data_IF_123957866692
#
_entry.id   IF_123957866692
#
_cell.length_a   1.000
_cell.length_b   1.000
_cell.length_c   1.000
_cell.angle_alpha   90.00
_cell.angle_beta   90.00
_cell.angle_gamma   90.00
#
_symmetry.space_group_name_H-M   'P 1'
#
loop_
_entity.id
_entity.type
_entity.pdbx_description
1 polymer ?
#
# COMPACT_ATOMS: atom_id res chain seq x y z
N UNK A 1 54.49 -27.13 -55.69
CA UNK A 1 54.93 -26.87 -53.94
C UNK A 1 53.80 -25.99 -54.39
N UNK A 2 52.62 -26.19 -53.40
CA UNK A 2 51.42 -25.85 -53.03
C UNK A 2 51.01 -26.12 -50.98
N UNK A 3 51.13 -24.68 -51.13
CA UNK A 3 50.48 -24.69 -49.57
C UNK A 3 49.32 -24.34 -49.20
N UNK A 4 48.86 -25.83 -48.02
CA UNK A 4 47.55 -25.29 -47.62
C UNK A 4 47.42 -24.37 -46.59
N UNK A 5 47.15 -23.46 -46.97
CA UNK A 5 46.36 -22.23 -45.39
C UNK A 5 45.46 -22.78 -44.85
N UNK A 6 45.51 -23.15 -43.02
CA UNK A 6 44.63 -23.40 -42.75
C UNK A 6 43.93 -22.13 -42.35
N UNK A 7 42.58 -21.96 -42.41
CA UNK A 7 41.71 -21.18 -41.96
C UNK A 7 41.18 -21.29 -40.62
N UNK A 8 41.65 -20.39 -39.37
CA UNK A 8 40.94 -21.14 -37.94
C UNK A 8 39.80 -19.88 -37.82
N UNK A 9 38.61 -20.73 -37.54
CA UNK A 9 37.44 -20.00 -37.20
C UNK A 9 37.29 -20.14 -35.97
N UNK A 10 37.66 -18.72 -35.65
CA UNK A 10 36.80 -18.38 -34.38
C UNK A 10 36.07 -18.01 -33.95
N UNK A 11 34.95 -19.13 -33.54
CA UNK A 11 33.49 -19.01 -32.99
C UNK A 11 33.16 -17.77 -31.58
N UNK A 12 32.72 -16.71 -32.25
CA UNK A 12 32.61 -15.94 -31.33
C UNK A 12 31.09 -16.56 -30.32
N UNK A 13 31.03 -16.82 -29.39
CA UNK A 13 29.98 -17.61 -28.76
C UNK A 13 29.43 -16.16 -28.31
N UNK A 14 28.16 -15.44 -28.39
CA UNK A 14 27.47 -14.61 -27.89
C UNK A 14 26.65 -14.85 -27.18
N UNK A 15 27.27 -14.63 -25.46
CA UNK A 15 26.55 -14.72 -24.29
C UNK A 15 25.61 -13.69 -24.28
N UNK A 16 23.85 -14.48 -24.94
CA UNK A 16 22.92 -13.56 -24.82
C UNK A 16 22.67 -13.40 -22.86
N UNK A 17 22.97 -11.98 -22.67
CA UNK A 17 22.88 -12.42 -21.26
C UNK A 17 21.26 -11.61 -21.50
N UNK A 18 20.52 -13.02 -21.05
CA UNK A 18 18.78 -12.50 -20.51
C UNK A 18 18.88 -12.10 -19.76
N UNK A 19 18.27 -10.75 -19.91
CA UNK A 19 17.98 -10.05 -18.33
C UNK A 19 16.94 -10.06 -18.24
N UNK A 20 16.86 -10.84 -17.59
CA UNK A 20 15.20 -11.41 -16.77
C UNK A 20 15.05 -10.08 -16.24
N UNK A 21 14.23 -8.78 -16.49
CA UNK A 21 13.58 -7.91 -15.24
C UNK A 21 13.18 -8.53 -14.22
N UNK A 22 13.61 -8.45 -13.02
CA UNK A 22 12.64 -9.38 -12.29
C UNK A 22 11.75 -8.23 -11.97
N UNK A 23 10.42 -8.98 -12.02
CA UNK A 23 9.07 -8.38 -11.99
C UNK A 23 9.11 -7.88 -10.28
N UNK A 24 8.60 -6.94 -10.00
CA UNK A 24 8.30 -6.35 -8.78
C UNK A 24 7.00 -7.51 -8.70
N UNK A 25 6.80 -8.44 -7.74
CA UNK A 25 5.88 -9.21 -7.34
C UNK A 25 3.99 -8.46 -7.17
N UNK A 26 4.15 -7.63 -8.23
CA UNK A 26 2.00 -7.79 -7.98
C UNK A 26 1.49 -9.05 -7.26
N UNK A 27 0.33 -8.53 -7.03
CA UNK A 27 -0.64 -9.66 -6.17
C UNK A 27 -0.80 -10.46 -7.74
N UNK A 28 -0.62 -12.33 -7.17
CA UNK A 28 -0.89 -13.01 -7.88
C UNK A 28 -2.54 -13.02 -8.44
N UNK A 29 -2.74 -13.73 -9.46
CA UNK A 29 -3.90 -14.42 -10.30
C UNK A 29 -4.67 -13.18 -11.26
N UNK A 30 -5.42 -13.16 -11.50
CA UNK A 30 -5.74 -11.87 -12.03
C UNK A 30 -7.13 -10.78 -11.25
N UNK A 31 -6.29 -9.54 -11.01
CA UNK A 31 -6.35 -9.16 -9.80
C UNK A 31 -7.15 -7.47 -10.66
N UNK A 32 -7.62 -7.95 -11.41
CA UNK A 32 -8.08 -6.91 -12.21
C UNK A 32 -9.16 -6.07 -11.88
N UNK A 33 -8.89 -4.62 -11.18
CA UNK A 33 -10.50 -4.17 -10.94
C UNK A 33 -10.21 -2.88 -11.04
N UNK A 34 -10.87 -1.89 -10.62
CA UNK A 34 -11.40 -0.53 -10.78
C UNK A 34 -12.26 -0.09 -9.72
N UNK A 35 -11.62 0.97 -8.71
CA UNK A 35 -12.48 1.26 -7.92
C UNK A 35 -12.85 0.57 -6.51
N UNK A 36 -11.70 -0.28 -6.25
CA UNK A 36 -11.92 -1.67 -5.31
C UNK A 36 -12.51 -0.91 -3.83
N UNK A 37 -13.56 -1.26 -3.34
CA UNK A 37 -13.88 -1.25 -1.92
C UNK A 37 -12.78 -1.46 -0.92
N UNK A 38 -13.08 -0.53 -0.04
CA UNK A 38 -12.08 -1.67 1.61
C UNK A 38 -12.81 -3.29 1.78
N UNK A 39 -11.12 -4.16 1.84
CA UNK A 39 -11.31 -5.02 1.89
C UNK A 39 -12.15 -6.00 2.79
N UNK A 40 -13.07 -6.78 2.56
CA UNK A 40 -13.49 -7.36 3.95
C UNK A 40 -13.35 -8.52 3.99
N UNK A 41 -13.07 -8.97 5.14
CA UNK A 41 -12.80 -10.99 5.84
C UNK A 41 -13.88 -10.82 5.86
N UNK A 42 -14.51 -12.27 5.37
CA UNK A 42 -15.61 -13.56 5.98
C UNK A 42 -15.48 -14.42 5.27
N UNK A 43 -15.65 -15.17 6.50
CA UNK A 43 -15.49 -16.94 6.90
C UNK A 43 -14.27 -17.27 5.90
N UNK A 44 -13.08 -16.54 6.39
CA UNK A 44 -11.72 -16.90 6.11
C UNK A 44 -11.02 -16.43 4.64
N UNK A 45 -12.13 -15.77 4.35
CA UNK A 45 -11.96 -15.42 3.07
C UNK A 45 -11.96 -13.88 2.44
N UNK A 46 -11.10 -13.14 1.55
CA UNK A 46 -10.99 -11.80 1.45
C UNK A 46 -11.82 -11.33 0.17
N UNK A 47 -12.90 -10.43 0.28
CA UNK A 47 -13.54 -9.72 -0.73
C UNK A 47 -13.20 -8.41 -1.27
N UNK A 48 -12.91 -7.76 -2.28
CA UNK A 48 -13.35 -6.66 -2.60
C UNK A 48 -14.34 -6.31 -3.77
N UNK A 49 -15.10 -5.30 -3.81
CA UNK A 49 -15.91 -4.83 -5.26
C UNK A 49 -15.30 -3.89 -5.47
N UNK A 50 -16.05 -3.73 -7.21
CA UNK A 50 -15.26 -2.53 -7.68
C UNK A 50 -16.70 -2.05 -8.56
N UNK A 51 -16.40 -0.97 -9.54
CA UNK A 51 -17.24 -0.20 -10.54
C UNK A 51 -17.57 -1.39 -11.31
N UNK A 52 -18.89 -1.59 -11.67
CA UNK A 52 -19.62 -2.58 -12.74
C UNK A 52 -20.37 -3.50 -12.11
N UNK A 53 -20.38 -3.92 -10.18
CA UNK A 53 -20.67 -4.47 -9.75
C UNK A 53 -20.21 -5.93 -9.63
N UNK A 54 -18.76 -6.28 -10.22
CA UNK A 54 -18.21 -7.16 -9.68
C UNK A 54 -17.62 -7.15 -8.55
N UNK A 55 -16.58 -7.92 -8.34
CA UNK A 55 -15.23 -7.94 -7.36
C UNK A 55 -13.90 -9.20 -7.67
N UNK A 56 -12.97 -9.13 -6.39
CA UNK A 56 -12.37 -9.90 -6.05
C UNK A 56 -12.32 -10.95 -5.20
N UNK A 57 -11.91 -12.14 -5.11
CA UNK A 57 -12.08 -12.98 -3.80
C UNK A 57 -10.37 -13.70 -3.67
N UNK A 58 -10.37 -13.57 -2.69
CA UNK A 58 -9.04 -13.75 -2.57
C UNK A 58 -9.34 -15.34 -0.81
N UNK A 59 -8.18 -16.19 -1.17
CA UNK A 59 -8.21 -17.37 0.01
C UNK A 59 -7.20 -16.65 1.22
N UNK A 60 -6.01 -16.14 0.48
CA UNK A 60 -4.40 -15.52 1.19
C UNK A 60 -4.60 -14.20 1.02
N UNK A 61 -5.07 -13.20 0.70
CA UNK A 61 -5.13 -11.96 1.00
C UNK A 61 -3.61 -11.21 -0.25
N UNK A 62 -3.35 -12.13 -0.95
CA UNK A 62 -2.64 -12.16 -1.94
C UNK A 62 -2.91 -13.00 -3.69
N UNK A 63 -3.49 -13.83 -3.16
CA UNK A 63 -3.79 -14.35 -4.78
C UNK A 63 -4.75 -13.90 -4.95
N UNK A 64 -5.45 -13.26 -6.10
CA UNK A 64 -6.79 -12.77 -6.30
C UNK A 64 -7.29 -12.89 -7.62
N UNK A 65 -8.70 -13.17 -7.32
CA UNK A 65 -9.16 -13.60 -9.10
C UNK A 65 -10.74 -13.53 -9.01
N UNK A 66 -11.22 -12.90 -9.95
CA UNK A 66 -12.64 -12.89 -10.14
C UNK A 66 -13.69 -13.77 -9.24
N UNK A 67 -14.93 -13.50 -9.21
CA UNK A 67 -16.18 -13.91 -8.35
C UNK A 67 -16.79 -13.22 -7.16
N UNK A 68 -16.12 -11.78 -6.62
CA UNK A 68 -16.98 -10.95 -5.56
C UNK A 68 -18.30 -10.43 -6.49
N UNK A 69 -19.42 -10.78 -5.80
CA UNK A 69 -21.13 -10.49 -6.84
C UNK A 69 -21.38 -9.30 -5.76
N UNK A 70 -21.74 -8.58 -6.41
CA UNK A 70 -22.38 -7.26 -6.04
C UNK A 70 -23.46 -6.85 -6.90
N UNK A 71 -24.73 -6.72 -6.51
CA UNK A 71 -25.78 -6.40 -7.34
C UNK A 71 -26.03 -4.95 -7.71
N UNK A 72 -26.79 -4.60 -8.85
CA UNK A 72 -26.89 -3.17 -9.04
C UNK A 72 -25.94 -2.58 -10.07
N UNK A 73 -25.08 -3.25 -10.42
CA UNK A 73 -24.24 -2.21 -11.04
C UNK A 73 -23.72 -1.38 -10.37
N UNK A 74 -23.54 -0.07 -11.20
CA UNK A 74 -22.82 1.34 -10.70
C UNK A 74 -21.39 1.26 -10.44
N UNK A 75 -21.06 2.31 -9.56
CA UNK A 75 -20.05 2.34 -9.59
C UNK A 75 -19.08 2.45 -8.29
N UNK A 76 -17.60 2.86 -8.09
CA UNK A 76 -16.95 3.00 -6.76
C UNK A 76 -18.01 2.82 -4.99
N UNK A 77 -17.59 1.25 -5.09
CA UNK A 77 -18.47 0.87 -3.84
C UNK A 77 -17.18 1.08 -2.85
N UNK A 78 -18.53 1.18 -1.65
CA UNK A 78 -17.24 0.88 -0.07
C UNK A 78 -18.43 -0.70 0.79
N UNK A 79 -17.60 -0.92 1.75
CA UNK A 79 -18.09 -1.85 2.44
C UNK A 79 -17.63 -2.05 3.65
N UNK A 80 -18.22 -2.43 4.63
CA UNK A 80 -18.18 -2.23 5.92
C UNK A 80 -18.67 -3.53 6.74
N UNK A 81 -18.10 -3.88 8.30
CA UNK A 81 -19.12 -5.09 8.12
C UNK A 81 -19.54 -4.20 9.74
N UNK A 82 -20.57 -4.44 10.47
CA UNK A 82 -21.10 -4.30 11.46
C UNK A 82 -22.12 -5.24 11.57
N UNK A 83 -21.77 -5.31 13.14
CA UNK A 83 -21.87 -7.39 13.87
C UNK A 83 -21.67 -8.45 13.07
N UNK A 84 -22.60 -8.67 12.50
CA UNK A 84 -22.43 -10.59 11.74
C UNK A 84 -23.26 -10.42 10.18
N UNK A 85 -23.19 -8.85 9.85
CA UNK A 85 -23.45 -8.64 7.93
C UNK A 85 -22.56 -7.27 8.08
N UNK A 86 -22.94 -7.80 6.79
CA UNK A 86 -22.38 -6.83 5.98
C UNK A 86 -22.51 -5.51 5.06
N UNK A 87 -22.82 -4.11 4.89
CA UNK A 87 -23.19 -3.07 4.76
C UNK A 87 -22.47 -2.78 3.33
N UNK A 88 -23.11 -2.18 2.22
CA UNK A 88 -22.11 -2.01 1.10
C UNK A 88 -22.80 -0.74 0.45
N UNK A 89 -21.83 0.02 0.28
CA UNK A 89 -22.54 1.54 -0.63
C UNK A 89 -22.08 1.56 -1.63
N UNK A 90 -22.69 1.96 -2.58
CA UNK A 90 -22.33 2.19 -4.32
C UNK A 90 -23.18 3.67 -4.80
N UNK A 91 -22.70 3.99 -6.31
CA UNK A 91 -22.89 4.90 -6.67
C UNK A 91 -23.69 4.46 -7.96
N UNK A 92 -25.24 4.73 -7.94
CA UNK A 92 -26.21 4.80 -9.06
C UNK A 92 -25.62 5.64 -10.42
N UNK A 93 -25.03 5.97 -10.59
CA UNK A 93 -24.36 7.45 -11.37
C UNK A 93 -25.73 7.84 -13.08
N UNK A 94 -26.08 8.78 -12.94
CA UNK A 94 -27.26 9.21 -13.79
C UNK A 94 -26.28 10.26 -14.60
N UNK A 95 -24.97 10.43 -14.83
CA UNK A 95 -24.29 10.80 -15.62
C UNK A 95 -22.57 10.23 -15.90
N UNK A 96 -22.55 10.50 -17.02
CA UNK A 96 -21.07 10.17 -17.00
C UNK A 96 -19.75 11.60 -16.40
N UNK A 97 -18.59 11.18 -16.20
CA UNK A 97 -17.37 11.60 -15.62
C UNK A 97 -17.65 13.25 -16.09
N UNK A 98 -17.69 14.34 -15.56
CA UNK A 98 -18.18 15.79 -16.40
C UNK A 98 -19.30 16.30 -15.72
N UNK A 99 -20.01 15.95 -14.63
CA UNK A 99 -21.31 16.47 -14.31
C UNK A 99 -22.37 16.31 -14.75
N UNK A 100 -23.34 15.56 -14.45
CA UNK A 100 -24.21 15.25 -14.42
C UNK A 100 -25.44 15.47 -13.26
N UNK A 101 -24.54 15.50 -12.19
CA UNK A 101 -25.13 16.17 -11.12
C UNK A 101 -25.98 15.21 -10.91
N UNK A 102 -26.59 13.85 -10.94
CA UNK A 102 -27.67 12.95 -10.75
C UNK A 102 -27.44 11.72 -10.14
N UNK A 103 -26.14 11.52 -9.92
CA UNK A 103 -25.92 10.57 -8.74
C UNK A 103 -26.70 10.07 -7.97
N UNK A 104 -26.83 8.99 -7.02
CA UNK A 104 -27.16 8.58 -6.09
C UNK A 104 -26.16 7.52 -5.25
N UNK A 105 -25.84 7.57 -4.11
CA UNK A 105 -25.47 6.76 -3.75
C UNK A 105 -26.59 5.54 -2.93
N UNK A 106 -26.35 4.41 -2.72
CA UNK A 106 -27.17 3.17 -2.28
C UNK A 106 -26.37 2.60 -1.33
N UNK A 107 -27.52 1.86 -0.29
CA UNK A 107 -26.95 1.17 0.83
C UNK A 107 -27.20 -0.42 0.78
N UNK A 108 -27.25 -1.26 0.74
CA UNK A 108 -27.83 -2.48 1.14
C UNK A 108 -27.03 -3.40 1.52
N UNK A 109 -27.06 -4.42 2.27
CA UNK A 109 -27.16 -5.47 3.33
C UNK A 109 -26.90 -7.13 2.74
N UNK A 110 -26.03 -7.37 3.27
CA UNK A 110 -25.99 -8.95 3.63
C UNK A 110 -25.39 -9.59 4.08
N UNK A 111 -25.29 -10.65 4.84
CA UNK A 111 -24.79 -11.86 5.48
C UNK A 111 -23.58 -12.47 5.60
N UNK A 112 -23.61 -12.56 4.61
CA UNK A 112 -22.37 -13.31 4.38
C UNK A 112 -21.80 -12.59 2.62
N UNK A 113 -20.45 -12.63 1.86
CA UNK A 113 -19.91 -12.27 1.22
C UNK A 113 -19.29 -12.88 0.03
N UNK A 114 -19.81 -15.08 0.34
CA UNK A 114 -19.48 -16.01 -0.14
C UNK A 114 -20.68 -16.26 -1.39
N UNK A 115 -20.71 -15.65 -2.89
CA UNK A 115 -21.80 -16.11 -3.52
C UNK A 115 -22.00 -17.62 -3.63
N UNK A 116 -21.19 -18.98 -2.86
CA UNK A 116 -21.66 -19.62 -2.94
C UNK A 116 -22.71 -20.32 -1.61
N UNK A 117 -22.58 -19.60 -0.62
CA UNK A 117 -23.34 -19.34 0.74
C UNK A 117 -25.09 -19.55 0.52
N UNK A 118 -25.40 -20.09 0.78
CA UNK A 118 -27.36 -20.35 1.15
C UNK A 118 -27.43 -19.02 1.63
N UNK A 119 -27.44 -18.20 2.35
CA UNK A 119 -27.36 -16.97 3.15
C UNK A 119 -26.92 -16.05 1.94
N UNK A 120 -26.61 -16.02 1.37
CA UNK A 120 -26.14 -14.95 0.12
C UNK A 120 -27.16 -14.14 -0.39
N UNK A 121 -27.82 -13.01 0.17
CA UNK A 121 -28.99 -12.55 -0.38
C UNK A 121 -28.31 -11.08 -0.21
N UNK A 122 -28.53 -10.53 -0.95
CA UNK A 122 -28.84 -8.93 -0.55
C UNK A 122 -30.09 -8.59 -0.58
N UNK A 123 -29.89 -7.19 0.54
CA UNK A 123 -31.62 -6.34 0.73
C UNK A 123 -31.51 -5.79 -0.47
N UNK A 124 -32.90 -4.92 -0.69
CA UNK A 124 -33.26 -4.06 -1.69
C UNK A 124 -32.36 -2.70 -1.36
N UNK A 125 -31.73 -2.50 -2.04
CA UNK A 125 -31.21 -0.98 -2.23
C UNK A 125 -31.84 0.09 -1.62
N UNK A 126 -31.10 1.10 -0.72
CA UNK A 126 -31.92 1.75 0.11
C UNK A 126 -30.77 3.12 -0.60
N UNK A 127 -31.77 4.31 -1.52
CA UNK A 127 -31.20 5.57 -1.42
C UNK A 127 -30.56 6.50 -0.52
N UNK A 128 -29.71 7.03 0.46
CA UNK A 128 -29.05 7.65 1.21
C UNK A 128 -28.51 9.10 1.06
N UNK A 129 -28.02 9.21 -0.24
CA UNK A 129 -27.43 10.62 -0.70
C UNK A 129 -27.83 10.35 -2.12
N UNK A 130 -28.21 11.64 -2.77
CA UNK A 130 -28.46 11.87 -4.14
C UNK A 130 -27.60 13.40 -4.39
N UNK A 131 -27.38 13.66 -5.67
CA UNK A 131 -27.14 15.25 -6.00
C UNK A 131 -27.77 15.81 -7.14
N UNK A 132 -29.89 14.78 -7.50
CA UNK A 132 -30.12 15.56 -8.21
C UNK A 132 -30.97 16.81 -7.84
N UNK A 133 -30.36 17.93 -8.99
CA UNK A 133 -30.69 19.35 -8.12
C UNK A 133 -29.82 19.90 -7.80
N UNK A 134 -28.55 19.72 -7.45
CA UNK A 134 -27.40 19.21 -6.81
C UNK A 134 -26.18 20.13 -7.64
N UNK A 135 -26.14 21.12 -7.55
CA UNK A 135 -25.00 22.24 -8.27
C UNK A 135 -23.45 21.81 -7.99
N UNK A 136 -23.88 21.49 -6.51
CA UNK A 136 -22.53 21.87 -6.07
C UNK A 136 -21.65 20.50 -5.24
N UNK A 137 -22.35 19.20 -5.74
CA UNK A 137 -21.69 17.81 -5.14
C UNK A 137 -22.47 17.04 -6.54
N UNK A 138 -21.46 16.16 -6.56
CA UNK A 138 -21.89 14.72 -7.55
C UNK A 138 -21.88 13.44 -6.10
N UNK A 139 -23.08 13.20 -6.08
CA UNK A 139 -23.92 11.65 -5.26
C UNK A 139 -22.59 10.54 -5.64
N UNK A 140 -21.36 10.47 -5.68
CA UNK A 140 -20.59 9.34 -6.22
C UNK A 140 -19.96 8.72 -5.25
N UNK A 141 -19.17 7.53 -5.38
CA UNK A 141 -17.52 7.62 -4.70
C UNK A 141 -17.83 7.46 -3.50
N UNK A 142 -18.76 6.32 -2.51
CA UNK A 142 -19.00 6.32 -1.15
C UNK A 142 -17.98 5.48 -0.40
N UNK A 143 -17.43 6.34 0.76
CA UNK A 143 -16.66 5.75 1.90
C UNK A 143 -17.55 5.72 3.17
N UNK A 144 -16.76 4.39 3.56
CA UNK A 144 -18.03 3.96 4.95
C UNK A 144 -17.13 4.03 6.15
N UNK A 145 -17.35 4.95 7.15
CA UNK A 145 -16.65 4.54 8.55
C UNK A 145 -17.68 4.02 9.82
N UNK A 146 -17.76 3.05 10.48
CA UNK A 146 -18.38 2.64 11.59
C UNK A 146 -17.25 3.17 12.60
N UNK A 147 -17.34 4.51 13.14
CA UNK A 147 -16.86 4.99 14.40
C UNK A 147 -16.63 4.12 15.34
N UNK A 148 -15.26 4.21 15.58
CA UNK A 148 -14.74 3.12 16.84
C UNK A 148 -15.08 3.81 17.97
N UNK A 149 -15.32 5.52 18.06
CA UNK A 149 -15.38 5.97 19.00
C UNK A 149 -16.41 5.70 20.09
N UNK A 150 -17.28 5.92 19.02
CA UNK A 150 -19.00 5.94 19.61
C UNK A 150 -20.29 5.35 18.79
N UNK A 151 -19.36 4.34 17.75
CA UNK A 151 -20.49 3.13 16.99
C UNK A 151 -21.05 4.09 16.45
N UNK A 152 -20.80 5.09 15.39
CA UNK A 152 -21.64 6.21 14.64
C UNK A 152 -21.74 5.13 13.34
N UNK A 153 -22.20 5.13 12.02
CA UNK A 153 -22.08 5.14 10.66
C UNK A 153 -22.16 6.48 10.02
N UNK A 154 -20.74 6.41 9.49
CA UNK A 154 -20.48 7.85 8.80
C UNK A 154 -20.31 7.70 6.84
N UNK A 155 -20.90 8.14 6.31
CA UNK A 155 -20.84 8.01 4.77
C UNK A 155 -20.33 8.95 3.95
N UNK A 156 -18.89 9.15 3.43
CA UNK A 156 -18.92 10.11 2.56
C UNK A 156 -18.37 10.38 0.81
N UNK A 157 -19.00 10.97 0.34
CA UNK A 157 -19.34 10.83 -0.84
C UNK A 157 -18.96 12.17 -1.76
N UNK A 158 -18.54 12.13 -2.92
CA UNK A 158 -18.70 12.86 -4.01
C UNK A 158 -17.31 13.25 -4.70
N UNK A 159 -17.20 14.15 -5.66
CA UNK A 159 -16.08 13.59 -6.91
C UNK A 159 -15.17 15.23 -6.63
N UNK A 160 -14.19 15.99 -7.37
CA UNK A 160 -13.21 16.84 -7.76
C UNK A 160 -14.02 17.67 -8.03
N UNK A 161 -15.47 17.52 -8.69
CA UNK A 161 -15.80 18.32 -9.65
C UNK A 161 -16.92 19.50 -8.81
N UNK A 162 -17.19 18.74 -7.41
CA UNK A 162 -17.78 19.71 -6.41
C UNK A 162 -16.93 19.38 -5.10
N UNK A 163 -17.93 19.44 -3.98
CA UNK A 163 -17.54 19.16 -2.87
C UNK A 163 -17.86 17.90 -2.19
N UNK A 164 -16.52 17.17 -1.28
CA UNK A 164 -17.02 15.66 -1.06
C UNK A 164 -17.79 16.27 0.59
N UNK A 165 -18.68 15.90 0.21
CA UNK A 165 -19.89 15.43 1.77
C UNK A 165 -19.93 14.31 2.47
N UNK A 166 -19.85 14.64 3.83
CA UNK A 166 -20.26 13.94 4.97
C UNK A 166 -21.55 13.83 5.76
N UNK A 167 -22.11 12.33 5.89
CA UNK A 167 -23.14 12.35 6.24
C UNK A 167 -23.68 11.50 7.26
N UNK A 168 -24.70 11.75 8.23
CA UNK A 168 -24.79 10.09 8.94
C UNK A 168 -25.75 9.44 9.17
N UNK A 169 -25.58 7.73 8.88
CA UNK A 169 -26.21 6.86 8.36
C UNK A 169 -26.64 5.87 9.68
N UNK A 170 -27.99 5.15 10.18
CA UNK A 170 -28.29 4.23 11.08
C UNK A 170 -27.84 3.19 10.94
N UNK A 171 -26.82 2.76 11.88
CA UNK A 171 -25.92 1.23 11.67
C UNK A 171 -27.09 0.18 12.17
N UNK A 172 -27.76 0.95 12.20
CA UNK A 172 -28.74 -0.63 12.26
C UNK A 172 -29.64 -0.97 11.08
N UNK A 173 -30.12 -0.12 10.56
CA UNK A 173 -30.62 -0.15 8.95
C UNK A 173 -30.10 0.21 7.78
N UNK A 174 -28.81 0.96 7.60
CA UNK A 174 -28.16 1.55 6.56
C UNK A 174 -28.85 2.89 5.93
N UNK A 175 -29.42 3.23 6.46
CA UNK A 175 -30.40 4.57 5.93
C UNK A 175 -29.67 5.96 6.37
N UNK A 176 -30.18 6.84 5.77
CA UNK A 176 -29.24 8.54 6.27
C UNK A 176 -30.51 8.68 7.43
N UNK A 177 -29.57 9.33 8.51
CA UNK A 177 -30.42 9.25 9.97
C UNK A 177 -31.37 11.04 9.39
N UNK A 178 -32.60 11.33 9.80
CA UNK A 178 -33.49 12.16 9.79
C UNK A 178 -32.85 13.40 10.61
N UNK A 179 -33.48 14.49 9.68
CA UNK A 179 -32.66 15.62 10.20
C UNK A 179 -30.78 15.92 10.22
N UNK A 180 -30.03 15.10 9.61
CA UNK A 180 -28.75 15.12 9.28
C UNK A 180 -28.77 15.51 8.08
N UNK A 181 -27.53 17.16 8.27
CA UNK A 181 -27.51 17.65 7.29
C UNK A 181 -26.50 17.30 7.04
N UNK A 182 -25.94 17.82 5.54
CA UNK A 182 -24.45 17.34 4.79
C UNK A 182 -23.63 18.10 5.31
N UNK A 183 -22.57 17.62 5.26
CA UNK A 183 -21.21 18.20 5.65
C UNK A 183 -20.23 18.82 4.69
N UNK A 184 -19.79 19.75 4.44
CA UNK A 184 -18.64 20.19 3.44
C UNK A 184 -17.52 19.68 4.08
N UNK A 185 -16.62 18.70 3.45
CA UNK A 185 -15.15 18.09 4.13
C UNK A 185 -13.71 18.57 3.52
N UNK A 186 -14.22 18.68 2.04
CA UNK A 186 -13.20 18.64 1.13
C UNK A 186 -13.56 19.29 -0.04
N UNK A 187 -12.47 19.10 -0.79
CA UNK A 187 -12.59 19.66 -2.22
C UNK A 187 -11.30 19.15 -3.24
N UNK A 188 -11.49 19.27 -4.26
CA UNK A 188 -10.05 18.50 -5.53
C UNK A 188 -9.87 17.18 -5.19
N UNK A 189 -10.43 16.45 -5.04
CA UNK A 189 -10.43 14.93 -4.30
C UNK A 189 -11.92 14.40 -5.03
N UNK A 190 -11.92 12.93 -4.92
CA UNK A 190 -12.58 12.06 -5.06
C UNK A 190 -12.41 10.59 -4.28
N UNK A 191 -13.23 9.53 -3.94
CA UNK A 191 -12.67 8.16 -3.82
C UNK A 191 -12.71 8.40 -2.30
N UNK A 192 -13.49 9.19 -1.62
CA UNK A 192 -12.95 9.59 -0.57
C UNK A 192 -13.22 8.48 0.85
N UNK A 193 -12.22 8.09 1.45
CA UNK A 193 -12.72 6.86 3.23
C UNK A 193 -12.11 7.90 3.85
N UNK A 194 -12.50 7.38 4.99
CA UNK A 194 -11.98 7.64 6.87
C UNK A 194 -11.22 6.67 7.43
N UNK A 195 -10.81 7.10 7.98
CA UNK A 195 -9.91 6.11 8.98
C UNK A 195 -9.65 7.12 10.80
N UNK A 196 -10.05 6.15 11.78
CA UNK A 196 -9.58 6.68 13.30
C UNK A 196 -8.53 6.09 13.40
N UNK A 197 -7.39 6.92 14.10
CA UNK A 197 -6.43 5.99 14.74
C UNK A 197 -6.09 7.16 15.80
N UNK A 198 -5.71 6.68 17.33
CA UNK A 198 -4.73 7.71 17.74
C UNK A 198 -5.32 8.97 18.17
N UNK A 199 -6.39 9.03 18.36
CA UNK A 199 -7.32 10.25 18.34
C UNK A 199 -7.47 10.85 17.19
N UNK A 200 -7.16 10.98 16.71
CA UNK A 200 -7.67 11.45 14.99
C UNK A 200 -8.08 10.68 14.06
N UNK A 201 -8.95 11.41 13.25
CA UNK A 201 -10.03 10.91 12.16
C UNK A 201 -8.99 11.61 10.47
N UNK A 202 -8.46 10.68 9.71
CA UNK A 202 -7.79 11.07 8.90
C UNK A 202 -8.71 10.73 7.68
N UNK A 203 -8.86 11.88 6.28
CA UNK A 203 -9.64 11.47 5.48
C UNK A 203 -8.83 11.46 4.29
N UNK A 204 -8.67 10.19 3.35
CA UNK A 204 -8.08 10.42 2.46
C UNK A 204 -8.87 10.44 1.10
N UNK A 205 -8.22 10.79 0.39
CA UNK A 205 -8.74 11.22 -0.92
C UNK A 205 -7.93 10.76 -2.07
N UNK A 206 -8.48 10.41 -3.16
CA UNK A 206 -7.73 10.50 -4.34
C UNK A 206 -8.11 11.43 -5.74
N UNK A 207 -6.78 12.47 -5.81
CA UNK A 207 -6.51 13.26 -6.42
C UNK A 207 -5.98 13.56 -7.70
N UNK A 208 -5.91 14.09 -8.80
CA UNK A 208 -5.92 14.24 -9.94
C UNK A 208 -6.61 13.45 -11.34
N UNK A 209 -6.49 12.61 -12.29
CA UNK A 209 -7.31 12.75 -13.14
C UNK A 209 -7.54 10.92 -13.42
N UNK A 210 -8.88 10.57 -13.22
CA UNK A 210 -9.55 9.34 -13.31
C UNK A 210 -9.25 9.22 -14.99
N UNK A 211 -9.21 7.71 -14.98
CA UNK A 211 -10.48 7.06 -16.34
C UNK A 211 -8.99 6.93 -17.40
N UNK A 212 -7.91 7.61 -17.23
CA UNK A 212 -6.81 8.41 -18.40
C UNK A 212 -5.85 6.61 -18.51
N UNK A 213 -5.95 5.37 -17.80
CA UNK A 213 -4.59 4.46 -17.83
C UNK A 213 -3.63 4.89 -17.49
N UNK A 214 -2.68 4.72 -19.06
CA UNK A 214 -1.02 5.46 -18.31
C UNK A 214 -1.13 6.46 -18.12
N UNK A 215 -1.57 7.33 -18.91
CA UNK A 215 -1.50 9.15 -18.64
C UNK A 215 -2.43 9.56 -17.25
N UNK A 216 -2.86 8.72 -16.41
CA UNK A 216 -3.62 8.81 -15.30
C UNK A 216 -2.89 10.07 -14.27
N UNK A 217 -3.25 11.27 -13.67
CA UNK A 217 -2.58 11.43 -12.77
C UNK A 217 -2.64 11.23 -11.06
N UNK A 218 -3.87 10.22 -10.94
CA UNK A 218 -4.39 9.87 -9.68
C UNK A 218 -2.91 9.88 -8.69
N UNK A 219 -3.20 10.30 -7.20
CA UNK A 219 -2.56 10.08 -5.88
C UNK A 219 -3.45 9.83 -4.99
N UNK A 220 -2.98 9.62 -4.05
CA UNK A 220 -3.82 9.48 -2.44
C UNK A 220 -3.11 10.70 -2.01
N UNK A 221 -4.35 11.07 -1.15
CA UNK A 221 -3.70 12.69 -0.51
C UNK A 221 -4.15 12.08 1.10
N UNK A 222 -4.28 13.01 1.91
CA UNK A 222 -4.69 13.05 3.33
C UNK A 222 -4.95 14.22 4.16
N UNK A 223 -5.81 14.61 4.70
CA UNK A 223 -5.62 15.38 5.81
C UNK A 223 -6.14 14.60 7.05
N UNK A 224 -6.59 15.33 8.10
CA UNK A 224 -6.73 14.85 10.08
C UNK A 224 -7.28 16.17 10.23
N UNK A 225 -8.16 15.58 11.43
CA UNK A 225 -9.28 16.27 12.44
C UNK A 225 -9.26 15.63 13.72
N UNK A 226 -9.21 16.36 14.87
CA UNK A 226 -9.71 15.62 16.01
C UNK A 226 -11.42 15.50 15.62
N UNK A 227 -12.10 15.77 14.99
CA UNK A 227 -13.43 15.85 14.74
C UNK A 227 -13.67 14.75 13.41
N UNK A 228 -14.76 13.78 13.28
CA UNK A 228 -15.25 13.29 12.19
C UNK A 228 -15.46 14.28 11.38
N UNK A 229 -16.23 15.05 11.98
CA UNK A 229 -17.07 16.49 10.95
C UNK A 229 -15.98 17.41 10.60
N UNK A 230 -14.98 17.66 10.96
CA UNK A 230 -13.96 18.32 10.41
C UNK A 230 -13.38 19.34 11.44
N UNK A 231 -12.60 20.40 11.09
CA UNK A 231 -12.26 20.53 9.67
C UNK A 231 -11.23 20.03 9.34
N UNK A 232 -10.60 18.78 8.51
CA UNK A 232 -9.49 18.46 8.32
C UNK A 232 -8.16 18.79 7.55
N UNK A 233 -7.21 19.00 7.77
CA UNK A 233 -6.07 19.67 7.29
C UNK A 233 -4.90 18.92 7.28
N UNK A 234 -4.08 19.10 6.32
CA UNK A 234 -2.75 18.62 5.70
C UNK A 234 -1.67 18.79 6.76
N UNK A 235 -0.75 18.44 6.63
CA UNK A 235 0.74 18.01 7.21
C UNK A 235 1.58 19.98 7.31
N UNK A 236 1.04 20.87 6.17
CA UNK A 236 1.49 22.11 6.63
C UNK A 236 0.09 23.35 6.63
N UNK A 237 -0.87 22.50 7.90
CA UNK A 237 -1.83 23.19 7.96
C UNK A 237 -3.19 23.62 6.95
N UNK A 238 -2.96 23.58 5.76
CA UNK A 238 -4.01 23.93 4.70
C UNK A 238 -5.14 22.79 4.65
N UNK A 239 -5.98 23.82 5.06
CA UNK A 239 -7.45 22.51 4.98
C UNK A 239 -7.88 21.86 3.28
N UNK A 240 -8.45 20.84 4.12
CA UNK A 240 -9.13 20.29 2.73
C UNK A 240 -10.35 20.59 1.66
N UNK A 241 -10.29 21.61 2.91
CA UNK A 241 -11.60 22.53 2.04
C UNK A 241 -11.22 23.88 1.10
N UNK A 242 -9.85 23.62 1.01
CA UNK A 242 -9.05 24.09 0.16
C UNK A 242 -7.90 23.83 -1.05
N UNK A 243 -8.59 22.99 -0.76
CA UNK A 243 -7.20 22.16 -1.96
C UNK A 243 -6.09 21.33 -1.34
N UNK A 244 -6.04 21.37 0.42
CA UNK A 244 -4.61 20.45 1.23
C UNK A 244 -5.23 19.33 1.10
N UNK A 245 -4.00 18.95 1.15
CA UNK A 245 -3.32 17.23 1.44
C UNK A 245 -2.14 16.65 1.53
N UNK A 246 -1.45 16.09 2.21
CA UNK A 246 -0.59 15.58 2.39
C UNK A 246 -0.45 13.90 1.38
N UNK A 247 0.42 13.94 0.68
CA UNK A 247 0.69 12.60 -0.43
C UNK A 247 0.89 11.33 0.53
N UNK A 248 0.21 10.27 0.14
CA UNK A 248 -0.09 9.31 0.94
C UNK A 248 0.60 8.05 0.09
N UNK A 249 0.74 8.39 -1.31
CA UNK A 249 0.71 7.35 -2.78
C UNK A 249 0.65 7.97 -3.84
N UNK A 250 2.07 7.98 -4.57
CA UNK A 250 1.53 8.71 -5.91
C UNK A 250 2.29 7.43 -7.50
N UNK A 251 2.52 7.77 -8.29
CA UNK A 251 2.64 7.17 -9.16
C UNK A 251 4.17 6.25 -9.32
N UNK A 252 4.50 4.91 -9.53
CA UNK A 252 6.04 4.07 -9.17
C UNK A 252 6.20 3.24 -9.46
N UNK A 253 7.06 2.25 -9.66
CA UNK A 253 7.57 1.01 -9.85
C UNK A 253 6.45 0.49 -10.87
N UNK A 254 6.69 1.46 -12.50
CA UNK A 254 6.05 0.69 -13.36
C UNK A 254 4.11 0.48 -13.10
N UNK A 255 3.97 1.19 -12.18
CA UNK A 255 2.39 1.15 -11.82
C UNK A 255 1.82 3.10 -11.59
N UNK A 256 0.97 3.13 -12.60
CA UNK A 256 0.61 4.90 -12.60
C UNK A 256 -1.01 4.88 -12.07
N UNK A 257 -1.14 6.07 -11.14
CA UNK A 257 -2.66 5.93 -11.01
C UNK A 257 -3.04 5.52 -10.02
N UNK A 258 -2.40 5.48 -8.76
CA UNK A 258 -3.06 5.33 -7.41
C UNK A 258 -4.13 5.82 -7.15
N UNK A 259 -5.59 5.16 -6.88
CA UNK A 259 -6.29 5.59 -6.15
C UNK A 259 -7.42 4.92 -5.55
N UNK A 260 -8.91 5.28 -5.18
CA UNK A 260 -9.48 4.37 -3.99
C UNK A 260 -8.73 4.37 -3.06
N UNK A 261 -9.09 4.64 -2.28
CA UNK A 261 -8.27 3.97 -0.85
C UNK A 261 -8.82 3.28 -0.15
N UNK A 262 -8.35 2.14 0.72
CA UNK A 262 -9.63 1.14 1.40
C UNK A 262 -8.51 0.51 2.03
N UNK A 263 -9.14 0.67 3.38
CA UNK A 263 -8.37 -0.11 4.46
C UNK A 263 -8.44 -1.66 4.74
N UNK A 264 -7.20 -2.26 4.54
CA UNK A 264 -7.17 -3.64 4.67
C UNK A 264 -6.50 -4.29 6.08
N UNK A 265 -7.17 -4.45 7.06
CA UNK A 265 -6.59 -4.96 8.55
C UNK A 265 -6.65 -6.74 8.51
N UNK A 266 -5.95 -6.91 8.71
CA UNK A 266 -5.10 -8.58 8.86
C UNK A 266 -4.39 -9.11 10.02
N UNK A 267 -4.82 -10.58 9.96
CA UNK A 267 -4.60 -11.33 11.27
C UNK A 267 -2.72 -10.95 11.47
N UNK A 268 -2.20 -10.81 10.88
CA UNK A 268 -0.63 -10.81 10.94
C UNK A 268 0.29 -9.08 11.42
N UNK A 269 -1.33 -8.51 12.15
CA UNK A 269 -0.46 -7.18 13.00
C UNK A 269 0.02 -6.02 12.13
N UNK A 270 -0.12 -6.20 10.84
CA UNK A 270 0.57 -5.73 9.89
C UNK A 270 -0.83 -4.54 8.91
N UNK A 271 -0.99 -3.40 9.50
CA UNK A 271 -1.81 -2.44 8.93
C UNK A 271 -1.55 -2.03 7.13
N UNK A 272 -2.26 -2.49 6.49
CA UNK A 272 -2.43 -2.33 4.67
C UNK A 272 -3.44 -1.62 4.13
N UNK A 273 -3.18 -1.14 3.58
CA UNK A 273 -4.14 -0.73 2.23
C UNK A 273 -4.27 -0.74 1.28
N UNK A 274 -5.46 -1.12 0.67
CA UNK A 274 -5.86 -1.62 -1.02
C UNK A 274 -5.97 0.16 -1.91
N UNK A 275 -5.86 0.39 -2.57
CA UNK A 275 -6.19 0.78 -3.92
C UNK A 275 -6.35 0.21 -5.37
N UNK A 276 -6.47 0.81 -6.53
CA UNK A 276 -6.37 0.41 -7.35
C UNK A 276 -5.26 1.33 -7.58
N UNK A 277 -3.90 0.62 -8.80
CA UNK A 277 -3.33 1.87 -10.28
C UNK A 277 -4.01 1.40 -11.20
N UNK A 278 -4.48 2.56 -11.93
CA UNK A 278 -5.06 2.77 -13.52
C UNK A 278 -4.36 2.04 -14.54
N UNK A 279 -3.23 1.93 -14.16
CA UNK A 279 -2.23 1.31 -15.26
C UNK A 279 -1.17 0.55 -14.36
N UNK A 280 -0.81 -0.86 -14.81
CA UNK A 280 -0.18 -1.46 -14.31
C UNK A 280 0.82 -2.26 -15.56
N UNK A 281 2.15 -1.28 -16.28
CA UNK A 281 2.82 -1.71 -17.19
C UNK A 281 3.52 -2.84 -17.10
N UNK A 282 3.01 -4.25 -15.61
CA UNK A 282 3.34 -5.25 -16.12
C UNK A 282 2.21 -6.25 -16.25
N UNK A 283 1.50 -5.73 -15.99
CA UNK A 283 0.21 -6.65 -16.70
C UNK A 283 -0.17 -5.88 -18.04
N UNK A 284 0.85 -5.01 -18.93
CA UNK A 284 -0.01 -4.86 -19.93
C UNK A 284 -0.76 -3.29 -20.15
N UNK A 285 -0.58 -2.79 -18.89
CA UNK A 285 -0.99 -1.04 -18.45
C UNK A 285 -2.72 -1.51 -18.10
N UNK A 286 -3.21 -2.59 -18.06
CA UNK A 286 -4.87 -3.06 -17.20
C UNK A 286 -4.74 -2.56 -15.53
N UNK A 287 -6.05 -1.95 -15.24
CA UNK A 287 -5.96 -1.56 -14.06
C UNK A 287 -5.99 -2.83 -13.16
N UNK A 288 -5.57 -2.67 -11.73
CA UNK A 288 -5.43 -3.77 -10.93
C UNK A 288 -5.58 -3.22 -9.51
N UNK A 289 -5.66 -4.18 -8.51
CA UNK A 289 -5.82 -4.10 -7.11
C UNK A 289 -4.23 -3.59 -7.03
N UNK A 290 -4.10 -2.70 -6.20
CA UNK A 290 -2.55 -2.29 -4.96
C UNK A 290 -2.79 -2.88 -3.83
N UNK A 291 -2.17 -3.74 -3.27
CA UNK A 291 -1.94 -3.51 -1.84
C UNK A 291 -0.73 -2.94 -0.84
N UNK A 292 -0.28 -2.18 -0.50
CA UNK A 292 0.61 -1.80 0.39
C UNK A 292 0.47 -1.64 1.68
N UNK A 293 1.55 -2.19 2.46
CA UNK A 293 1.87 -1.66 4.05
C UNK A 293 1.44 0.06 4.12
N UNK A 294 0.77 -0.36 5.13
CA UNK A 294 -0.16 1.40 5.38
C UNK A 294 0.93 1.82 6.61
N UNK A 295 2.13 2.69 6.39
CA UNK A 295 3.15 3.04 7.51
C UNK A 295 2.86 4.38 8.16
N UNK A 296 3.09 4.72 9.09
CA UNK A 296 2.87 5.84 10.38
C UNK A 296 4.43 6.61 10.31
N UNK A 297 4.42 7.67 9.60
CA UNK A 297 5.36 8.57 9.73
C UNK A 297 4.77 9.74 10.62
N UNK A 298 5.71 10.16 11.48
CA UNK A 298 4.98 11.28 12.58
C UNK A 298 4.01 11.33 12.84
N UNK A 299 2.65 10.49 13.13
CA UNK A 299 1.14 10.60 12.81
C UNK A 299 0.64 10.85 11.82
N UNK A 300 1.19 10.60 10.80
CA UNK A 300 0.25 11.20 8.88
C UNK A 300 0.53 9.33 8.57
N UNK A 301 0.11 8.46 7.99
CA UNK A 301 -0.12 7.15 7.00
C UNK A 301 0.78 7.94 5.73
N UNK A 302 1.37 6.87 5.06
CA UNK A 302 2.47 6.49 3.78
C UNK A 302 2.06 5.11 3.31
N UNK A 303 2.13 4.66 2.59
CA UNK A 303 2.32 3.66 1.55
C UNK A 303 3.39 3.15 1.33
N UNK A 304 3.70 1.86 2.17
CA UNK A 304 4.76 1.29 2.06
C UNK A 304 5.31 0.66 0.80
N UNK A 305 6.18 0.55 0.73
CA UNK A 305 6.74 0.21 -1.13
C UNK A 305 6.58 -1.71 -0.87
N UNK A 306 6.76 -2.21 -2.04
CA UNK A 306 7.20 -3.59 -2.15
C UNK A 306 8.47 -3.78 -2.78
N UNK A 307 8.87 -4.29 -1.55
CA UNK A 307 11.01 -4.27 -2.03
C UNK A 307 11.12 -5.18 -3.61
N UNK A 308 11.70 -4.27 -3.81
CA UNK A 308 12.50 -4.91 -5.05
C UNK A 308 13.63 -5.65 -4.21
N UNK A 309 14.26 -6.79 -4.95
CA UNK A 309 15.30 -7.62 -4.46
C UNK A 309 16.40 -6.26 -4.66
N UNK A 310 17.32 -6.67 -3.49
CA UNK A 310 18.29 -5.64 -3.29
C UNK A 310 19.05 -5.15 -1.86
N UNK A 311 20.27 -4.38 -2.05
CA UNK A 311 21.09 -4.04 -0.99
C UNK A 311 20.41 -2.69 -0.54
N UNK A 312 20.46 -2.93 0.71
CA UNK A 312 19.51 -1.60 1.17
C UNK A 312 20.29 -1.83 3.00
N UNK A 313 19.72 0.12 2.92
CA UNK A 313 20.02 0.19 4.54
C UNK A 313 18.61 0.38 5.20
N UNK A 314 18.50 0.11 6.21
CA UNK A 314 17.47 -0.18 7.07
C UNK A 314 17.12 0.77 8.09
N UNK A 315 16.92 2.11 7.81
CA UNK A 315 16.82 3.47 8.82
C UNK A 315 15.94 3.00 9.64
N UNK A 316 16.28 3.46 10.85
CA UNK A 316 14.92 3.80 11.93
C UNK A 316 14.67 4.98 11.52
N UNK A 317 13.30 5.48 12.59
CA UNK A 317 12.49 6.72 12.15
C UNK A 317 13.28 7.74 12.73
N UNK A 318 14.06 7.45 13.03
CA UNK A 318 15.25 9.00 14.02
C UNK A 318 16.04 8.76 12.67
N UNK A 319 16.26 9.84 11.70
CA UNK A 319 17.00 10.10 11.00
C UNK A 319 18.71 10.12 11.77
N UNK A 320 19.23 9.12 10.05
CA UNK A 320 20.60 9.20 10.42
C UNK A 320 21.28 7.85 11.00
N UNK A 321 20.04 7.44 11.88
CA UNK A 321 20.31 5.82 12.26
C UNK A 321 19.87 4.12 11.82
N UNK A 322 20.55 3.56 11.58
CA UNK A 322 19.88 2.36 10.68
C UNK A 322 20.34 1.21 11.70
N UNK A 323 19.87 0.24 10.85
CA UNK A 323 19.77 -1.02 11.68
C UNK A 323 20.84 -2.11 11.62
N UNK A 324 21.88 -2.16 12.43
CA UNK A 324 23.30 -2.84 12.38
C UNK A 324 23.52 -4.06 13.14
N UNK A 325 24.57 -4.42 12.30
CA UNK A 325 25.07 -5.71 13.67
C UNK A 325 25.71 -5.23 14.52
N UNK A 326 25.39 -5.59 15.34
CA UNK A 326 26.46 -5.24 16.79
C UNK A 326 27.58 -6.00 16.80
N UNK A 327 28.83 -6.08 16.20
CA UNK A 327 29.77 -5.99 16.04
C UNK A 327 30.91 -5.07 16.71
N UNK A 328 31.41 -5.20 17.67
CA UNK A 328 32.25 -4.44 18.26
C UNK A 328 33.67 -4.48 17.22
N UNK A 329 33.92 -3.24 16.17
CA UNK A 329 35.15 -3.32 15.56
C UNK A 329 36.14 -3.65 16.49
N UNK A 330 36.88 -4.99 15.50
CA UNK A 330 38.12 -4.98 15.86
C UNK A 330 39.18 -3.47 16.00
N UNK A 331 39.78 -2.95 17.00
CA UNK A 331 41.07 -1.81 16.34
C UNK A 331 41.74 -2.32 15.74
N UNK A 332 41.15 -1.67 14.81
CA UNK A 332 42.55 -1.71 13.73
C UNK A 332 43.79 -0.59 14.95
N UNK A 333 44.64 -0.94 14.50
CA UNK A 333 45.61 -0.46 15.65
C UNK A 333 46.58 -0.17 14.07
N UNK A 334 46.04 1.47 14.27
CA UNK A 334 46.80 2.49 13.51
C UNK A 334 47.62 2.84 14.03
N UNK A 335 49.10 1.62 13.18
CA UNK A 335 50.23 2.45 13.34
C UNK A 335 49.92 4.20 13.07
N UNK A 336 50.13 5.05 13.27
CA UNK A 336 50.00 6.35 13.01
C UNK A 336 51.58 6.82 12.45
N UNK A 337 51.93 6.89 11.61
CA UNK A 337 52.78 7.60 10.95
C UNK A 337 52.64 9.26 10.90
N UNK A 338 53.30 9.89 12.21
CA UNK A 338 53.35 11.09 11.95
C UNK A 338 54.28 11.35 10.47
N UNK A 339 53.35 12.26 9.59
CA UNK A 339 54.24 12.31 8.19
C UNK A 339 55.52 13.19 8.27
N UNK A 340 55.86 13.53 9.45
CA UNK A 340 57.06 14.47 9.64
C UNK A 340 58.42 13.09 10.44
N UNK A 341 57.74 12.12 10.41
CA UNK A 341 59.10 10.90 11.39
C UNK A 341 59.35 10.20 10.03
N UNK A 342 60.39 10.52 9.77
CA UNK A 342 61.33 9.78 8.41
C UNK A 342 61.55 8.25 8.91
N UNK A 343 60.81 7.59 8.81
CA UNK A 343 61.23 5.82 9.44
C UNK A 343 61.02 4.97 7.89
N UNK A 344 61.72 4.46 8.17
CA UNK A 344 62.42 3.35 7.04
C UNK A 344 61.53 2.09 6.95
N UNK A 345 60.65 2.55 7.88
CA UNK A 345 59.86 0.86 8.42
C UNK A 345 58.98 0.75 7.21
N UNK A 346 59.18 -0.69 6.33
CA UNK A 346 58.05 -1.01 5.41
C UNK A 346 56.41 -1.06 5.86
N UNK A 347 55.88 -0.10 5.35
CA UNK A 347 54.38 -0.11 5.45
C UNK A 347 53.85 -1.45 4.88
N UNK A 348 53.69 -2.59 6.35
CA UNK A 348 53.03 -3.74 5.61
C UNK A 348 51.64 -3.09 5.42
N UNK A 349 50.89 -2.86 4.03
CA UNK A 349 49.55 -2.93 4.05
C UNK A 349 48.49 -3.83 4.52
N UNK A 350 47.59 -2.56 5.57
CA UNK A 350 46.56 -3.25 6.32
C UNK A 350 46.20 -4.20 5.57
N UNK A 351 45.97 -6.01 5.88
CA UNK A 351 44.86 -6.55 5.64
C UNK A 351 43.75 -5.99 5.69
N UNK A 352 42.73 -5.65 4.50
CA UNK A 352 41.52 -5.09 4.33
C UNK A 352 40.35 -6.54 5.06
N UNK A 353 40.20 -6.49 6.07
CA UNK A 353 39.30 -7.49 6.90
C UNK A 353 37.79 -7.07 6.08
N UNK A 354 37.46 -8.64 5.45
CA UNK A 354 35.94 -8.56 4.95
C UNK A 354 35.17 -8.75 6.34
N UNK A 355 33.33 -7.84 6.39
CA UNK A 355 32.82 -8.44 7.21
C UNK A 355 33.00 -9.72 7.32
N UNK A 356 33.09 -10.72 6.39
CA UNK A 356 33.49 -12.40 6.34
C UNK A 356 33.92 -12.59 7.26
N UNK A 357 35.94 -12.19 7.68
CA UNK A 357 36.78 -12.37 8.03
C UNK A 357 36.49 -12.05 9.55
N UNK A 358 35.80 -11.07 9.93
CA UNK A 358 34.93 -10.25 11.20
C UNK A 358 34.26 -11.35 11.69
N UNK A 359 33.05 -11.57 10.63
CA UNK A 359 31.73 -12.81 11.34
C UNK A 359 32.81 -13.98 11.75
N UNK A 360 33.39 -14.52 10.99
CA UNK A 360 34.65 -15.61 11.03
C UNK A 360 34.94 -15.64 12.42
N UNK A 361 35.55 -15.11 12.91
CA UNK A 361 36.51 -14.82 14.12
C UNK A 361 35.29 -14.29 15.08
N UNK A 362 34.31 -14.58 15.10
CA UNK A 362 33.32 -14.12 16.12
C UNK A 362 33.30 -15.78 16.54
N UNK A 363 32.82 -15.16 18.00
CA UNK A 363 32.51 -16.89 19.20
C UNK A 363 31.15 -17.60 18.09
N UNK A 364 31.30 -18.76 17.96
CA UNK A 364 29.53 -19.43 17.38
C UNK A 364 28.57 -18.84 18.14
N UNK A 365 28.06 -18.82 17.69
CA UNK A 365 26.41 -17.91 17.87
C UNK A 365 25.56 -17.04 17.25
N UNK A 366 24.00 -16.65 18.33
CA UNK A 366 24.04 -15.86 17.53
C UNK A 366 24.58 -13.93 18.13
N UNK A 367 24.48 -13.17 16.63
CA UNK A 367 25.14 -11.82 16.39
C UNK A 367 24.20 -11.34 16.86
N UNK A 368 23.62 -10.18 17.78
CA UNK A 368 22.64 -9.52 17.95
C UNK A 368 23.15 -8.35 16.91
N UNK A 369 21.54 -7.50 16.90
CA UNK A 369 21.32 -6.36 15.77
C UNK A 369 20.82 -5.24 16.83
N UNK A 370 21.23 -4.28 16.64
CA UNK A 370 20.91 -2.63 17.16
C UNK A 370 20.96 -1.82 16.10
N UNK A 371 20.59 -0.77 16.80
CA UNK A 371 20.67 0.55 15.97
C UNK A 371 21.15 1.52 16.44
N UNK A 372 22.50 1.78 15.26
CA UNK A 372 23.51 2.66 15.58
C UNK A 372 23.13 3.77 14.21
N UNK A 373 24.82 4.76 14.80
CA UNK A 373 24.50 5.91 13.31
C UNK A 373 25.04 4.97 12.23
N UNK A 374 23.93 5.59 11.25
CA UNK A 374 24.27 5.09 9.74
C UNK A 374 25.67 5.84 8.87
N UNK A 375 26.73 4.96 8.98
CA UNK A 375 28.34 5.17 8.34
C UNK A 375 28.64 4.51 7.03
N UNK A 376 27.61 4.18 6.57
CA UNK A 376 27.81 3.43 5.12
C UNK A 376 28.68 1.81 5.18
N UNK A 377 28.67 1.47 6.32
CA UNK A 377 29.73 0.35 6.48
C UNK A 377 28.71 -0.87 5.88
N UNK A 378 29.49 -2.10 5.68
CA UNK A 378 29.23 -3.33 5.75
C UNK A 378 28.12 -3.50 6.35
N UNK A 379 28.29 -3.72 7.63
CA UNK A 379 27.74 -4.38 8.84
C UNK A 379 26.33 -3.33 9.05
N UNK A 380 25.71 -2.28 8.14
CA UNK A 380 24.60 -1.87 8.28
C UNK A 380 23.63 -1.97 6.56
N UNK A 381 24.49 -3.42 5.99
CA UNK A 381 23.62 -3.25 4.45
C UNK A 381 23.42 -4.43 4.54
N UNK A 382 22.20 -4.64 4.00
CA UNK A 382 21.35 -5.42 4.25
C UNK A 382 20.89 -5.93 3.05
N UNK A 383 21.05 -7.08 2.11
CA UNK A 383 20.40 -7.64 0.93
C UNK A 383 18.75 -8.80 0.83
N UNK A 384 18.10 -7.83 0.57
CA UNK A 384 16.86 -8.69 1.09
C UNK A 384 16.19 -9.17 -0.59
N UNK A 385 16.21 -10.60 -0.15
CA UNK A 385 15.22 -11.19 -1.36
C UNK A 385 14.60 -12.11 -1.48
N UNK A 386 13.64 -11.87 -2.38
CA UNK A 386 12.06 -13.24 -2.12
C UNK A 386 12.32 -13.99 -2.00
N UNK A 387 11.94 -15.02 -1.46
CA UNK A 387 11.81 -16.34 -1.03
C UNK A 387 10.86 -17.13 -1.64
N UNK A 388 11.43 -17.97 -2.85
CA UNK A 388 10.97 -18.66 -3.79
C UNK A 388 9.65 -19.33 -3.17
N UNK A 389 8.04 -19.57 -3.37
CA UNK A 389 7.67 -20.51 -3.03
C UNK A 389 7.07 -19.98 -1.71
N UNK A 390 7.90 -18.95 -1.03
CA UNK A 390 6.89 -18.43 0.52
C UNK A 390 5.66 -17.51 0.11
N UNK A 391 4.88 -18.57 0.62
CA UNK A 391 3.29 -18.01 0.42
C UNK A 391 3.00 -16.95 1.77
N UNK A 392 2.63 -15.81 2.47
CA UNK A 392 2.36 -15.82 3.65
C UNK A 392 0.73 -15.73 3.98
N UNK A 393 0.58 -16.32 4.89
CA UNK A 393 -1.18 -16.18 5.02
C UNK A 393 -2.10 -15.02 4.37
N UNK A 394 -0.77 -13.10 4.23
CA UNK A 394 -1.67 -12.34 3.47
C UNK A 394 -1.08 -12.38 2.10
N UNK A 395 -0.30 -13.15 1.85
CA UNK A 395 0.04 -13.53 0.20
C UNK A 395 0.99 -12.58 -0.22
N UNK A 396 1.84 -12.11 1.06
CA UNK A 396 3.04 -11.31 0.39
C UNK A 396 4.50 -11.98 0.36
N UNK A 397 5.16 -11.68 -0.82
CA UNK A 397 6.17 -13.03 -0.65
C UNK A 397 6.98 -12.78 0.60
N UNK A 398 7.51 -13.96 1.26
CA UNK A 398 8.21 -13.77 2.26
C UNK A 398 10.03 -13.37 1.94
N UNK A 399 10.58 -12.56 2.51
CA UNK A 399 12.06 -12.05 1.96
C UNK A 399 13.10 -12.66 3.24
N UNK A 400 14.13 -12.94 3.00
CA UNK A 400 14.62 -13.24 3.45
C UNK A 400 15.57 -12.10 3.44
N UNK A 401 16.52 -11.37 4.78
CA UNK A 401 17.23 -10.28 4.99
C UNK A 401 17.98 -10.96 5.43
N UNK A 402 19.35 -10.77 4.49
CA UNK A 402 20.69 -10.99 4.94
C UNK A 402 21.43 -10.14 5.24
N UNK A 403 22.50 -9.53 5.72
CA UNK A 403 23.75 -9.18 5.97
C UNK A 403 24.14 -9.35 4.86
N UNK A 404 24.63 -8.30 4.18
CA UNK A 404 25.64 -8.24 2.67
C UNK A 404 26.99 -8.91 3.18
N UNK A 405 26.88 -9.28 1.92
CA UNK A 405 28.57 -10.39 2.06
C UNK A 405 28.76 -11.42 2.82
N UNK A 406 27.48 -12.40 3.22
CA UNK A 406 26.93 -13.40 4.02
C UNK A 406 26.38 -13.99 4.14
N UNK A 407 26.12 -15.19 4.68
CA UNK A 407 24.98 -16.17 4.57
C UNK A 407 23.55 -15.54 6.06
N UNK A 408 24.30 -14.62 6.76
CA UNK A 408 23.80 -14.67 8.16
C UNK A 408 22.24 -13.89 7.56
N UNK A 409 21.12 -14.59 7.81
CA UNK A 409 20.00 -14.13 7.83
C UNK A 409 19.29 -13.52 9.26
N UNK A 410 18.65 -12.21 8.76
CA UNK A 410 17.67 -11.69 10.03
C UNK A 410 16.76 -12.52 10.83
N UNK A 411 16.85 -12.64 12.06
CA UNK A 411 15.96 -13.63 13.04
C UNK A 411 15.11 -13.27 13.98
N UNK A 412 14.00 -13.43 14.07
CA UNK A 412 13.19 -13.07 15.33
C UNK A 412 13.81 -13.99 15.78
N UNK A 413 14.11 -14.50 17.35
CA UNK A 413 14.14 -15.29 18.73
C UNK A 413 13.06 -14.85 19.39
N UNK A 414 12.26 -16.33 19.78
CA UNK A 414 11.06 -16.39 20.70
C UNK A 414 11.45 -15.76 21.98
N UNK A 415 12.23 -15.56 22.67
CA UNK A 415 12.84 -14.86 23.79
C UNK A 415 13.10 -13.19 23.64
N UNK A 416 12.69 -12.69 22.81
CA UNK A 416 12.47 -10.92 22.56
C UNK A 416 11.61 -10.98 23.43
N UNK A 417 11.91 -10.33 24.93
CA UNK A 417 10.74 -9.50 25.56
C UNK A 417 10.40 -8.29 25.27
#
# INVERSE_FOLDING_TARGET
MIMKTKAILLGTAALMFVLTSEKAIAQIGTPYIHDPSTIMECDGKYYTFGTGGGGLISEDGWTWNGGGVRPGGGAAPDAVKIGDRYLIAYSATGGGLGGGHSGKVLTMWNKTLDPNSPDFKYTEPIEVASSVNDEDCDAIDAGLLLDPTDGRLWLSYGTYFGFIRLVELDPATGKRMEGNKEIDIAIDCEATDLIYRDGWYYLLGTHGTCCDGPNSTYNIVVGRSRKVTGPYVDNMGRKMLEGGGKMVIAAGNRQTGPGHFGLFKVADGVEKMSCHFEADFDRGGRSVLGIRPLLWKNGWPVAGEVFKEGTYEIESERRGYALELAVDFVRMEYTRHRFWEKDDTPVVPLKSQTLEDVIETWPQGKINVRIGDYMFRPHQKWTITAVPDGGGYLGGPYYKIVIEGTNRALAATADAE
#
